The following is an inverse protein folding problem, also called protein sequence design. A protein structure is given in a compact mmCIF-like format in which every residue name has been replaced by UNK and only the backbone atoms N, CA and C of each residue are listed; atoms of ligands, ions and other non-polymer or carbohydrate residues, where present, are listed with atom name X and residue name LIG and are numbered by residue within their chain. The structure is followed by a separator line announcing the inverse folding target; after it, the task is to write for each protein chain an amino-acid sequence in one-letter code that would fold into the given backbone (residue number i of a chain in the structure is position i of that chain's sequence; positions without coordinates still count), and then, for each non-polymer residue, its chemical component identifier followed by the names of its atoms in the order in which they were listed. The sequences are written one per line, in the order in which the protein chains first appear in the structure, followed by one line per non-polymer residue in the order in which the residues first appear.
data_IF_974324437996
#
_entry.id   IF_974324437996
#
_cell.length_a   1.000
_cell.length_b   1.000
_cell.length_c   1.000
_cell.angle_alpha   90.00
_cell.angle_beta   90.00
_cell.angle_gamma   90.00
#
_symmetry.space_group_name_H-M   'P 1'
#
loop_
_entity.id
_entity.type
_entity.pdbx_description
1 polymer ?
#
# COMPACT_ATOMS: atom_id res chain seq x y z
N UNK A 1 -36.34 2.47 9.49
CA UNK A 1 -34.82 2.08 8.86
C UNK A 1 -34.39 3.30 10.32
N UNK A 2 -33.81 2.69 10.82
CA UNK A 2 -33.03 3.63 12.16
C UNK A 2 -31.84 4.07 11.11
N UNK A 3 -31.92 5.39 11.27
CA UNK A 3 -30.95 5.98 10.78
C UNK A 3 -29.36 6.10 11.51
N UNK A 4 -28.51 5.30 11.24
CA UNK A 4 -26.77 4.67 11.82
C UNK A 4 -26.46 6.44 12.01
N UNK A 5 -26.97 6.98 12.97
CA UNK A 5 -26.28 7.92 13.79
C UNK A 5 -25.52 7.48 14.54
N UNK A 6 -24.69 8.59 14.84
CA UNK A 6 -23.24 8.37 15.90
C UNK A 6 -24.25 9.07 16.83
N UNK A 7 -23.30 8.67 18.62
CA UNK A 7 -24.25 8.69 19.76
C UNK A 7 -23.85 10.13 19.56
N UNK A 8 -24.68 11.16 20.09
CA UNK A 8 -24.96 12.55 20.08
C UNK A 8 -24.50 13.29 20.77
N UNK A 9 -23.49 13.01 21.89
CA UNK A 9 -22.44 13.27 22.49
C UNK A 9 -20.98 13.55 21.93
N UNK A 10 -20.91 12.61 20.67
CA UNK A 10 -19.47 12.49 20.34
C UNK A 10 -18.83 13.95 19.32
N UNK A 11 -18.47 14.89 20.30
CA UNK A 11 -17.84 15.98 19.40
C UNK A 11 -16.41 15.52 18.79
N UNK A 12 -16.16 14.99 17.45
CA UNK A 12 -15.23 14.15 17.08
C UNK A 12 -14.52 15.30 16.63
N UNK A 13 -13.53 15.83 16.68
CA UNK A 13 -12.57 17.14 16.41
C UNK A 13 -12.64 18.30 16.15
N UNK A 14 -13.55 18.89 16.93
CA UNK A 14 -13.82 20.49 17.09
C UNK A 14 -14.07 21.53 16.36
N UNK A 15 -14.54 22.54 16.70
CA UNK A 15 -15.02 23.17 15.61
C UNK A 15 -13.82 22.88 14.20
N UNK A 16 -14.26 22.46 12.60
CA UNK A 16 -13.93 22.46 11.14
C UNK A 16 -13.27 21.35 10.94
N UNK A 17 -13.48 20.33 11.91
CA UNK A 17 -12.95 19.03 11.40
C UNK A 17 -13.75 18.06 11.32
N UNK A 18 -13.42 17.25 9.81
CA UNK A 18 -14.73 16.07 9.41
C UNK A 18 -14.49 15.23 10.19
N UNK A 19 -15.84 14.22 11.26
CA UNK A 19 -15.71 12.99 12.02
C UNK A 19 -15.11 11.74 11.07
N UNK A 20 -14.32 11.53 12.24
CA UNK A 20 -13.49 9.99 11.84
C UNK A 20 -14.01 8.53 11.96
N UNK A 21 -13.39 7.94 10.45
CA UNK A 21 -14.35 6.61 10.42
C UNK A 21 -13.47 5.48 10.50
N UNK A 22 -13.18 4.59 11.35
CA UNK A 22 -11.79 3.79 11.20
C UNK A 22 -12.14 2.75 10.38
N UNK A 23 -11.26 2.59 9.76
CA UNK A 23 -11.35 1.36 7.93
C UNK A 23 -10.33 0.36 8.58
N UNK A 24 -10.49 -0.79 8.89
CA UNK A 24 -9.83 -2.11 8.77
C UNK A 24 -9.92 -2.76 7.28
N UNK A 25 -8.74 -3.07 6.81
CA UNK A 25 -8.37 -3.98 6.12
C UNK A 25 -7.02 -4.83 6.44
N UNK A 26 -7.70 -5.90 5.68
CA UNK A 26 -6.45 -7.26 5.47
C UNK A 26 -6.96 -7.99 4.85
N UNK A 27 -6.26 -9.08 4.34
CA UNK A 27 -6.23 -10.23 3.70
C UNK A 27 -6.33 -11.29 4.43
N UNK A 28 -7.25 -12.46 3.87
CA UNK A 28 -7.53 -13.67 4.59
C UNK A 28 -7.04 -15.12 3.32
N UNK A 29 -6.30 -15.96 3.24
CA UNK A 29 -6.66 -17.04 2.41
C UNK A 29 -7.36 -18.53 2.93
N UNK A 30 -8.36 -18.86 2.03
CA UNK A 30 -8.93 -20.11 2.46
C UNK A 30 -8.90 -21.14 1.43
N UNK A 31 -8.40 -22.34 1.92
CA UNK A 31 -7.92 -23.42 0.66
C UNK A 31 -9.41 -24.73 1.07
N UNK A 32 -9.47 -25.42 -0.14
CA UNK A 32 -10.59 -26.30 0.09
C UNK A 32 -10.46 -27.73 1.21
N UNK A 33 -9.10 -27.97 1.87
CA UNK A 33 -9.03 -28.66 2.52
C UNK A 33 -8.69 -27.84 4.32
N UNK A 34 -9.35 -26.32 4.21
CA UNK A 34 -8.94 -26.06 5.79
C UNK A 34 -10.40 -26.71 6.27
N UNK A 35 -10.18 -26.35 7.84
CA UNK A 35 -10.79 -27.32 8.41
C UNK A 35 -10.05 -28.38 9.98
N UNK A 36 -11.00 -28.81 10.52
CA UNK A 36 -10.38 -29.35 11.98
C UNK A 36 -8.81 -30.49 11.34
N UNK A 37 -7.96 -30.12 12.18
CA UNK A 37 -6.56 -30.55 11.65
C UNK A 37 -7.28 -32.05 12.90
N UNK A 38 -7.33 -32.14 13.78
CA UNK A 38 -7.86 -33.08 15.21
C UNK A 38 -9.30 -33.59 14.70
N UNK A 39 -8.86 -35.06 15.58
CA UNK A 39 -10.75 -35.19 15.62
C UNK A 39 -10.60 -36.83 16.49
N UNK A 40 -11.09 -37.19 17.74
CA UNK A 40 -11.11 -37.91 18.03
C UNK A 40 -11.64 -38.91 17.48
N UNK A 41 -10.77 -40.31 17.32
CA UNK A 41 -11.18 -41.33 16.19
C UNK A 41 -11.12 -42.40 17.61
N UNK A 42 -12.22 -43.49 17.06
CA UNK A 42 -12.30 -44.55 18.18
C UNK A 42 -11.47 -46.02 17.06
N UNK A 43 -11.17 -46.82 18.34
CA UNK A 43 -10.45 -47.83 17.93
C UNK A 43 -10.29 -48.81 16.60
N UNK A 44 -11.00 -48.36 15.58
CA UNK A 44 -10.98 -49.10 13.77
C UNK A 44 -11.52 -47.95 13.14
N UNK A 45 -11.11 -47.14 13.54
CA UNK A 45 -11.47 -45.49 12.33
C UNK A 45 -10.03 -45.35 11.95
N UNK A 46 -9.94 -44.55 10.78
CA UNK A 46 -9.12 -44.33 10.06
C UNK A 46 -9.50 -42.32 10.12
N UNK A 47 -8.73 -41.28 10.51
CA UNK A 47 -9.11 -40.01 10.38
C UNK A 47 -8.04 -39.56 8.86
N UNK A 48 -8.52 -40.01 7.72
CA UNK A 48 -7.96 -39.58 6.18
C UNK A 48 -8.14 -38.27 6.21
N UNK A 49 -7.25 -37.84 5.86
CA UNK A 49 -7.19 -35.70 5.36
C UNK A 49 -6.17 -36.05 3.77
N UNK A 50 -6.76 -35.52 2.88
CA UNK A 50 -5.88 -34.97 2.03
C UNK A 50 -4.42 -34.30 2.11
N UNK A 51 -3.42 -34.40 1.97
CA UNK A 51 -2.00 -34.14 2.33
C UNK A 51 -1.80 -32.35 1.76
N UNK A 52 -2.28 -32.47 1.01
CA UNK A 52 -2.35 -31.10 0.31
C UNK A 52 -3.25 -30.06 0.98
N UNK A 53 -3.28 -28.43 0.94
CA UNK A 53 -4.08 -27.55 1.26
C UNK A 53 -5.24 -27.52 0.07
N UNK A 54 -5.21 -28.11 -1.29
CA UNK A 54 -6.67 -27.95 -2.04
C UNK A 54 -5.97 -26.80 -2.77
N UNK A 55 -7.30 -26.40 -3.60
CA UNK A 55 -7.09 -24.62 -3.79
C UNK A 55 -7.75 -23.96 -3.03
N UNK A 56 -6.97 -22.71 -3.26
CA UNK A 56 -7.47 -21.38 -2.35
C UNK A 56 -8.06 -20.52 -2.81
N UNK A 57 -8.15 -19.73 -2.36
CA UNK A 57 -8.89 -18.19 -2.54
C UNK A 57 -8.13 -17.27 -1.44
N UNK A 58 -7.53 -16.46 -1.72
CA UNK A 58 -7.28 -14.86 -0.82
C UNK A 58 -8.29 -14.40 -1.04
N UNK A 59 -8.91 -14.02 -0.01
CA UNK A 59 -10.10 -12.62 0.03
C UNK A 59 -9.58 -11.42 0.92
N UNK A 60 -9.89 -10.49 0.14
CA UNK A 60 -9.48 -8.91 0.60
C UNK A 60 -10.56 -8.25 0.76
N UNK A 61 -10.51 -7.88 2.10
CA UNK A 61 -11.96 -6.54 2.46
C UNK A 61 -11.64 -5.93 3.63
N UNK A 62 -12.91 -5.08 4.16
CA UNK A 62 -12.97 -3.52 4.94
C UNK A 62 -13.48 -4.03 5.67
N UNK A 63 -13.32 -3.90 7.03
CA UNK A 63 -14.55 -3.64 8.13
C UNK A 63 -14.67 -1.92 8.78
N UNK A 64 -15.85 -1.45 8.69
CA UNK A 64 -15.93 -0.61 9.71
C UNK A 64 -15.71 -1.26 11.59
N UNK A 65 -15.88 0.05 11.96
CA UNK A 65 -16.00 -0.69 13.86
C UNK A 65 -17.47 -1.59 14.02
N UNK A 66 -18.64 -1.38 12.83
CA UNK A 66 -19.48 -1.65 13.72
C UNK A 66 -20.44 -2.71 12.51
N UNK A 67 -19.31 -3.19 11.08
CA UNK A 67 -20.07 -4.04 10.43
C UNK A 67 -18.82 -3.73 9.16
N UNK A 68 -19.25 -4.73 8.49
CA UNK A 68 -18.14 -5.23 6.85
C UNK A 68 -18.59 -3.79 5.98
N UNK A 69 -17.69 -3.17 5.51
CA UNK A 69 -17.79 -2.32 4.34
C UNK A 69 -18.88 -2.64 3.39
N UNK A 70 -19.69 -2.17 3.64
CA UNK A 70 -21.13 -2.76 2.25
C UNK A 70 -22.14 -1.49 1.92
N UNK A 71 -22.54 -1.42 0.66
CA UNK A 71 -23.82 -0.61 0.05
C UNK A 71 -24.68 -0.89 0.42
N UNK A 72 -25.42 -1.76 1.13
CA UNK A 72 -26.62 -1.87 1.56
C UNK A 72 -27.66 -1.59 2.23
N UNK A 73 -26.66 0.41 2.59
CA UNK A 73 -28.03 1.12 3.19
C UNK A 73 -28.26 1.93 1.75
N UNK A 74 -27.70 2.11 0.81
CA UNK A 74 -28.01 2.56 -0.37
C UNK A 74 -29.01 1.62 -1.21
N UNK A 75 -29.86 2.37 -1.96
CA UNK A 75 -30.96 1.99 -2.97
C UNK A 75 -30.50 1.41 -4.12
N UNK A 76 -30.76 0.33 -4.74
CA UNK A 76 -29.98 0.24 -6.16
C UNK A 76 -30.43 1.21 -7.17
N UNK A 77 -30.55 2.25 -7.36
CA UNK A 77 -30.43 3.36 -7.54
C UNK A 77 -28.87 4.79 -7.64
N UNK A 78 -28.90 4.55 -6.45
CA UNK A 78 -27.82 5.09 -6.09
C UNK A 78 -26.50 3.94 -5.50
N UNK A 79 -26.29 2.78 -6.19
CA UNK A 79 -25.08 1.97 -6.73
C UNK A 79 -25.20 1.95 -7.87
N UNK A 80 -25.93 2.23 -8.45
CA UNK A 80 -26.02 2.17 -10.05
C UNK A 80 -26.02 3.25 -11.23
N UNK A 81 -25.91 4.66 -10.75
CA UNK A 81 -26.03 6.08 -10.87
C UNK A 81 -25.30 5.91 -12.35
N UNK A 82 -25.04 6.23 -13.45
CA UNK A 82 -24.51 6.59 -14.83
C UNK A 82 -23.03 6.34 -15.07
N UNK A 83 -22.33 7.13 -13.74
CA UNK A 83 -20.90 6.98 -14.07
C UNK A 83 -20.23 5.94 -12.84
N UNK A 84 -20.87 5.12 -12.29
CA UNK A 84 -20.21 4.21 -11.46
C UNK A 84 -21.14 3.16 -10.83
N UNK A 85 -20.31 2.15 -11.11
CA UNK A 85 -21.39 0.32 -10.40
C UNK A 85 -20.76 0.47 -9.22
N UNK A 86 -21.29 0.54 -7.52
CA UNK A 86 -20.79 -0.02 -6.42
C UNK A 86 -21.26 -1.16 -6.41
N UNK A 87 -20.34 -1.72 -6.16
CA UNK A 87 -20.66 -3.33 -5.52
C UNK A 87 -21.30 -3.44 -4.12
N UNK A 88 -22.07 -4.43 -3.60
CA UNK A 88 -22.76 -4.73 -2.67
C UNK A 88 -22.04 -4.74 -1.10
N UNK A 89 -20.38 -5.73 -1.36
CA UNK A 89 -19.69 -5.70 -0.90
C UNK A 89 -18.32 -5.05 -1.08
N UNK A 90 -16.98 -4.43 -0.47
CA UNK A 90 -15.58 -3.81 -0.81
C UNK A 90 -14.95 -5.41 -1.19
N UNK A 91 -15.12 -6.14 -1.10
CA UNK A 91 -14.39 -7.26 -0.90
C UNK A 91 -14.31 -7.83 -2.26
N UNK A 92 -12.99 -8.23 -2.43
CA UNK A 92 -11.88 -8.89 -3.61
C UNK A 92 -11.80 -10.00 -3.85
N UNK A 93 -11.81 -10.99 -4.66
CA UNK A 93 -11.56 -12.43 -3.85
C UNK A 93 -10.27 -12.50 -5.50
N UNK A 94 -9.44 -13.35 -4.94
CA UNK A 94 -8.01 -13.82 -6.13
C UNK A 94 -8.05 -15.45 -5.79
N UNK A 95 -8.50 -16.41 -6.80
CA UNK A 95 -8.05 -17.71 -6.81
C UNK A 95 -6.39 -17.63 -7.14
N UNK A 96 -5.85 -18.55 -6.41
CA UNK A 96 -4.50 -18.48 -6.49
C UNK A 96 -4.09 -20.00 -6.76
N UNK A 97 -3.26 -20.38 -7.62
CA UNK A 97 -2.71 -21.36 -8.45
C UNK A 97 -1.71 -21.28 -9.30
N UNK A 98 -1.33 -22.34 -10.18
CA UNK A 98 0.09 -22.30 -11.29
C UNK A 98 -0.39 -21.40 -12.19
N UNK A 99 -1.39 -20.70 -12.37
CA UNK A 99 -1.64 -19.90 -13.64
C UNK A 99 -1.91 -18.64 -13.16
N UNK A 100 -2.45 -18.20 -11.93
CA UNK A 100 -3.13 -17.30 -11.75
C UNK A 100 -1.90 -16.13 -11.02
N UNK A 101 -2.32 -14.52 -11.10
CA UNK A 101 -1.79 -13.49 -10.76
C UNK A 101 -1.66 -13.72 -9.28
N UNK A 102 -0.64 -12.87 -8.52
CA UNK A 102 -0.11 -12.76 -7.11
C UNK A 102 -0.87 -11.27 -6.80
N UNK A 103 -1.39 -11.20 -5.50
CA UNK A 103 -2.06 -10.18 -5.05
C UNK A 103 -0.36 -9.13 -4.91
N UNK A 104 -0.66 -8.23 -5.19
CA UNK A 104 0.73 -6.68 -5.13
C UNK A 104 0.07 -5.84 -4.61
N UNK A 105 1.27 -4.96 -3.94
CA UNK A 105 0.45 -3.63 -3.36
C UNK A 105 -0.08 -2.73 -4.33
N UNK A 106 -0.10 -2.85 -5.56
CA UNK A 106 -0.58 -2.10 -6.62
C UNK A 106 -2.37 -2.33 -6.44
N UNK A 107 -2.45 -3.70 -6.39
CA UNK A 107 -3.87 -4.67 -6.65
C UNK A 107 -4.19 -3.76 -5.24
N UNK A 108 -3.84 -3.85 -4.11
CA UNK A 108 -4.09 -3.18 -2.51
C UNK A 108 -4.71 -1.33 -3.02
N UNK A 109 -3.72 -0.74 -3.57
CA UNK A 109 -3.79 0.23 -4.07
C UNK A 109 -5.12 1.13 -4.16
N UNK A 110 -5.31 -0.07 -5.84
CA UNK A 110 -6.53 0.25 -6.42
C UNK A 110 -7.60 -0.54 -5.68
N UNK A 111 -7.87 -1.59 -4.93
CA UNK A 111 -8.75 -1.85 -4.06
C UNK A 111 -9.10 -0.94 -3.16
N UNK A 112 -8.18 0.21 -2.88
CA UNK A 112 -8.87 1.19 -2.19
C UNK A 112 -9.14 2.57 -2.94
N UNK A 113 -8.62 2.95 -3.49
CA UNK A 113 -8.81 3.76 -4.58
C UNK A 113 -10.07 3.81 -5.30
N UNK A 114 -10.19 2.31 -6.06
CA UNK A 114 -11.62 2.56 -6.92
C UNK A 114 -12.42 1.38 -6.22
N UNK A 115 -12.56 1.12 -5.09
CA UNK A 115 -13.93 0.41 -4.45
C UNK A 115 -13.77 1.12 -3.30
N UNK A 116 -13.32 0.84 -2.12
CA UNK A 116 -13.86 1.43 -0.48
C UNK A 116 -13.39 2.61 -0.82
N UNK A 117 -13.02 3.40 -1.35
CA UNK A 117 -13.27 4.93 -1.18
C UNK A 117 -14.50 5.36 -1.75
N UNK A 118 -14.70 5.23 -3.10
CA UNK A 118 -15.88 6.01 -3.76
C UNK A 118 -17.33 5.05 -2.67
N UNK A 119 -17.16 3.86 -2.46
CA UNK A 119 -18.36 3.18 -1.26
C UNK A 119 -18.26 4.09 0.20
N UNK A 120 -17.32 4.30 0.80
CA UNK A 120 -17.12 5.29 2.19
C UNK A 120 -17.44 6.76 1.39
N UNK A 121 -16.92 7.05 0.57
CA UNK A 121 -17.80 8.50 0.48
C UNK A 121 -18.96 8.64 -0.17
N UNK A 122 -19.36 7.67 -0.39
CA UNK A 122 -21.05 7.66 -0.93
C UNK A 122 -22.32 7.11 0.51
N UNK A 123 -21.71 6.22 0.94
CA UNK A 123 -22.65 5.93 2.12
C UNK A 123 -22.02 6.92 3.45
N UNK A 124 -21.10 7.78 3.95
CA UNK A 124 -20.61 8.45 4.50
C UNK A 124 -20.10 9.83 4.33
N UNK A 125 -20.76 10.54 3.71
CA UNK A 125 -20.21 11.77 3.17
C UNK A 125 -20.16 12.73 3.80
N UNK A 126 -19.09 13.59 4.00
CA UNK A 126 -18.74 14.39 4.92
C UNK A 126 -17.51 13.82 6.12
N UNK A 127 -17.35 12.43 5.97
CA UNK A 127 -16.61 11.63 7.10
C UNK A 127 -15.28 11.79 6.28
N UNK A 128 -13.92 12.30 7.41
CA UNK A 128 -12.58 11.63 7.29
C UNK A 128 -12.87 9.85 7.39
N UNK A 129 -11.52 9.08 6.19
CA UNK A 129 -11.65 7.85 7.00
C UNK A 129 -9.84 7.86 7.12
N UNK A 130 -10.14 6.97 8.31
CA UNK A 130 -8.79 6.27 8.98
C UNK A 130 -8.70 4.90 8.83
N UNK A 131 -7.57 5.13 7.31
CA UNK A 131 -7.45 3.46 7.40
C UNK A 131 -6.20 2.72 8.31
N UNK A 132 -6.74 1.30 8.84
CA UNK A 132 -5.61 0.97 9.46
C UNK A 132 -5.20 -0.63 9.02
N UNK A 133 -3.94 -0.55 8.40
CA UNK A 133 -3.38 -1.84 8.33
C UNK A 133 -2.57 -2.78 8.66
N UNK A 134 -2.10 -3.71 8.72
CA UNK A 134 -1.32 -4.53 8.81
C UNK A 134 0.53 -3.88 8.26
N UNK A 135 1.75 -4.84 9.03
CA UNK A 135 2.56 -4.14 8.28
C UNK A 135 3.31 -5.09 7.67
N UNK A 136 2.59 -5.52 6.53
CA UNK A 136 3.17 -5.84 5.57
C UNK A 136 3.62 -6.02 4.46
N UNK A 137 4.50 -6.50 3.72
CA UNK A 137 5.74 -5.51 2.98
C UNK A 137 4.84 -5.36 1.52
N UNK A 138 3.59 -5.46 1.12
CA UNK A 138 2.93 -5.07 0.11
C UNK A 138 2.36 -3.63 0.98
N UNK A 139 2.24 -3.97 1.75
CA UNK A 139 1.86 -2.18 2.38
C UNK A 139 2.54 -1.39 2.03
N UNK A 140 4.15 -1.96 2.33
CA UNK A 140 5.14 -0.95 2.36
C UNK A 140 6.12 -0.51 0.74
N UNK A 141 4.92 -0.92 -0.25
CA UNK A 141 5.25 -0.77 -1.49
C UNK A 141 5.38 0.84 -1.87
N UNK A 142 6.75 1.24 -2.41
CA UNK A 142 6.84 2.39 -2.76
C UNK A 142 6.07 3.07 -4.58
N UNK A 143 6.00 4.10 -4.62
CA UNK A 143 5.88 4.38 -6.09
C UNK A 143 6.91 4.02 -7.12
N UNK A 144 6.94 3.72 -7.97
CA UNK A 144 7.69 3.41 -9.12
C UNK A 144 8.83 4.53 -9.79
N UNK A 145 8.67 5.91 -9.26
CA UNK A 145 9.17 6.68 -9.61
C UNK A 145 10.28 7.47 -7.50
N UNK A 146 9.32 6.79 -6.47
CA UNK A 146 9.60 6.87 -5.65
C UNK A 146 11.72 7.18 -5.50
N UNK A 147 11.48 8.79 -4.45
CA UNK A 147 13.49 9.34 -4.19
C UNK A 147 13.82 7.65 -3.50
N UNK A 148 14.14 6.88 -4.59
CA UNK A 148 15.19 5.71 -3.51
C UNK A 148 16.34 5.23 -3.74
N UNK A 149 17.16 5.23 -2.74
CA UNK A 149 18.46 4.88 -3.38
C UNK A 149 18.88 3.56 -3.97
N UNK A 150 18.01 2.40 -3.42
CA UNK A 150 17.77 0.87 -3.98
C UNK A 150 17.42 1.15 -6.11
N UNK A 151 17.07 2.05 -5.58
CA UNK A 151 16.56 2.02 -7.28
C UNK A 151 17.25 2.98 -8.29
N UNK A 152 18.81 3.21 -8.00
CA UNK A 152 19.89 4.35 -8.21
C UNK A 152 20.76 3.37 -8.57
N UNK A 153 21.40 3.76 -9.93
CA UNK A 153 22.99 3.68 -10.09
C UNK A 153 23.75 4.65 -9.71
N UNK A 154 25.25 3.63 -9.59
CA UNK A 154 26.36 5.21 -9.34
C UNK A 154 25.99 5.91 -10.47
N UNK A 155 26.35 5.34 -11.41
CA UNK A 155 26.54 6.28 -12.42
C UNK A 155 25.19 6.65 -13.88
N UNK A 156 25.22 7.82 -14.26
CA UNK A 156 24.72 8.22 -14.93
C UNK A 156 23.53 7.31 -15.64
N UNK A 157 22.53 6.65 -16.32
CA UNK A 157 21.98 6.10 -17.39
C UNK A 157 22.01 4.64 -17.53
N UNK A 158 21.19 3.84 -18.15
CA UNK A 158 21.45 2.19 -17.99
C UNK A 158 20.27 1.97 -18.56
N UNK A 159 19.83 1.17 -19.15
CA UNK A 159 18.35 0.41 -19.31
C UNK A 159 17.54 0.12 -17.98
N UNK A 160 18.22 -0.39 -16.99
CA UNK A 160 16.93 -0.56 -15.93
C UNK A 160 16.94 0.14 -14.92
N UNK A 161 18.02 1.22 -14.98
CA UNK A 161 17.76 2.63 -13.97
C UNK A 161 16.12 2.74 -14.00
N UNK A 162 15.27 3.37 -12.81
CA UNK A 162 14.06 3.71 -13.16
C UNK A 162 14.31 5.13 -12.75
N UNK A 163 13.67 5.80 -13.44
CA UNK A 163 13.13 7.29 -13.55
C UNK A 163 12.55 7.90 -12.55
N UNK A 164 13.37 8.71 -11.59
CA UNK A 164 13.06 8.98 -10.29
C UNK A 164 12.14 10.17 -10.64
N UNK A 165 10.83 10.17 -8.94
CA UNK A 165 10.45 12.20 -9.32
C UNK A 165 11.73 13.20 -8.99
N UNK A 166 11.27 14.60 -8.92
CA UNK A 166 11.96 15.29 -8.56
C UNK A 166 12.16 15.79 -7.18
N UNK A 167 13.43 15.58 -6.66
CA UNK A 167 13.82 15.94 -5.16
C UNK A 167 14.56 17.49 -4.81
N UNK A 168 14.09 17.54 -3.15
CA UNK A 168 14.57 18.83 -2.95
C UNK A 168 15.63 19.16 -2.20
N UNK A 169 16.70 19.78 -2.56
CA UNK A 169 18.05 19.92 -2.06
C UNK A 169 17.63 20.79 -0.34
N UNK A 170 18.43 19.58 0.81
CA UNK A 170 18.00 20.25 1.95
C UNK A 170 16.67 20.01 2.12
N UNK A 171 15.70 19.50 1.55
CA UNK A 171 14.68 19.33 1.98
C UNK A 171 13.84 20.47 1.73
N UNK A 172 14.16 21.87 1.29
CA UNK A 172 12.96 22.83 0.75
C UNK A 172 12.39 22.84 -0.73
N UNK A 173 11.36 22.73 -0.84
CA UNK A 173 10.16 23.08 -1.70
C UNK A 173 11.25 23.75 -3.31
N UNK A 174 11.72 24.86 -2.29
CA UNK A 174 11.78 25.58 -3.12
C UNK A 174 13.32 25.56 -3.93
N UNK A 175 13.99 24.31 -3.58
CA UNK A 175 15.45 24.00 -4.37
C UNK A 175 15.19 22.79 -4.63
N UNK A 176 14.16 22.71 -6.22
CA UNK A 176 14.38 21.65 -7.09
C UNK A 176 15.35 20.88 -7.08
N UNK A 177 15.84 19.52 -7.45
CA UNK A 177 16.65 18.69 -7.77
C UNK A 177 15.95 18.17 -8.80
N UNK A 178 16.40 18.08 -10.00
CA UNK A 178 15.94 16.91 -11.07
C UNK A 178 16.55 15.33 -11.14
N UNK A 179 15.90 14.56 -11.33
CA UNK A 179 16.70 13.38 -11.03
C UNK A 179 16.94 12.53 -12.57
N UNK A 180 16.66 13.58 -13.48
CA UNK A 180 16.68 12.80 -15.12
C UNK A 180 17.41 14.33 -15.51
N UNK A 181 17.90 13.87 -16.65
CA UNK A 181 18.53 15.02 -17.54
C UNK A 181 17.83 14.12 -19.47
N UNK A 182 17.79 15.37 -20.47
CA UNK A 182 17.54 15.18 -21.69
C UNK A 182 18.61 14.73 -22.28
N UNK A 183 18.72 13.63 -23.00
CA UNK A 183 19.99 13.36 -24.09
C UNK A 183 19.08 12.74 -25.05
N UNK A 184 20.51 13.44 -26.39
CA UNK A 184 20.07 13.09 -27.78
C UNK A 184 21.11 11.75 -27.82
N UNK A 185 20.01 10.49 -28.32
CA UNK A 185 20.71 9.56 -28.82
C UNK A 185 22.03 9.99 -30.06
N UNK A 186 22.99 9.42 -29.99
CA UNK A 186 23.77 10.10 -31.02
C UNK A 186 24.00 9.03 -32.34
N UNK A 187 23.51 8.16 -32.31
CA UNK A 187 22.99 7.12 -33.72
C UNK A 187 21.57 7.40 -34.33
N UNK A 188 20.38 7.53 -33.09
CA UNK A 188 19.19 7.69 -33.90
C UNK A 188 18.53 8.75 -34.09
N UNK A 189 19.42 10.09 -33.70
CA UNK A 189 18.95 11.28 -33.30
C UNK A 189 17.80 11.77 -32.22
N UNK A 190 17.44 10.35 -31.43
CA UNK A 190 16.19 10.63 -30.60
C UNK A 190 16.13 11.39 -29.81
N UNK A 191 15.49 11.99 -28.85
CA UNK A 191 15.66 12.57 -27.69
C UNK A 191 15.20 11.49 -26.73
N UNK A 192 15.93 11.22 -25.69
CA UNK A 192 15.69 10.25 -24.35
C UNK A 192 16.04 10.98 -23.13
N UNK A 193 15.00 10.47 -22.16
CA UNK A 193 15.01 10.88 -20.74
C UNK A 193 16.56 9.87 -19.90
N UNK A 194 17.19 10.26 -19.60
CA UNK A 194 18.00 9.47 -18.76
C UNK A 194 18.15 9.38 -17.25
N UNK A 195 18.02 9.11 -16.68
CA UNK A 195 18.07 8.78 -15.10
C UNK A 195 19.52 9.44 -14.65
N UNK A 196 19.60 10.32 -13.71
CA UNK A 196 20.90 10.89 -13.25
C UNK A 196 21.21 9.73 -11.94
N UNK A 197 22.67 9.44 -12.05
CA UNK A 197 23.18 8.36 -10.73
C UNK A 197 23.32 9.30 -9.67
N UNK A 198 23.81 8.42 -8.36
CA UNK A 198 24.04 8.88 -7.52
C UNK A 198 25.27 9.99 -7.41
N UNK A 199 26.27 9.55 -7.88
CA UNK A 199 27.25 10.35 -8.17
C UNK A 199 26.84 11.81 -8.56
N UNK A 200 26.02 11.87 -9.76
CA UNK A 200 25.56 13.18 -10.35
C UNK A 200 24.90 14.25 -9.05
N UNK A 201 23.66 13.55 -8.88
CA UNK A 201 22.84 13.45 -7.69
C UNK A 201 23.76 14.45 -6.70
N UNK A 202 25.07 13.29 -6.10
CA UNK A 202 25.69 13.99 -4.47
C UNK A 202 26.75 15.21 -4.99
N UNK A 203 27.20 15.26 -6.21
CA UNK A 203 27.87 16.04 -6.90
C UNK A 203 27.11 17.67 -6.56
N UNK A 204 25.82 17.85 -7.51
CA UNK A 204 24.74 18.66 -7.18
C UNK A 204 24.67 18.93 -5.68
N UNK A 205 24.52 18.05 -5.08
CA UNK A 205 24.32 18.49 -3.69
C UNK A 205 25.80 19.03 -2.96
N UNK A 206 26.56 19.09 -3.58
CA UNK A 206 28.12 19.28 -2.72
C UNK A 206 28.79 18.42 -1.68
N UNK A 207 27.35 17.12 -1.97
CA UNK A 207 28.09 16.07 -0.54
C UNK A 207 29.13 15.01 -1.43
N UNK A 208 29.56 14.77 -2.46
CA UNK A 208 30.54 13.98 -3.39
C UNK A 208 31.60 14.26 -2.81
N UNK A 209 32.42 12.94 -2.30
CA UNK A 209 34.11 12.51 -2.19
C UNK A 209 34.47 11.98 -3.69
N UNK A 210 35.39 12.46 -3.69
CA UNK A 210 36.49 11.19 -4.37
C UNK A 210 36.89 9.83 -4.14
N UNK A 211 36.32 9.13 -4.76
CA UNK A 211 36.58 7.59 -4.29
C UNK A 211 35.60 7.23 -3.54
N UNK A 212 34.35 7.43 -3.50
CA UNK A 212 33.33 7.05 -2.63
C UNK A 212 32.54 6.19 -3.59
N UNK A 213 32.60 4.37 -3.25
CA UNK A 213 31.84 3.44 -3.38
C UNK A 213 29.80 3.83 -3.77
N UNK A 214 29.50 2.79 -4.63
CA UNK A 214 27.80 3.09 -4.43
C UNK A 214 27.62 2.51 -3.34
N UNK A 215 28.08 1.15 -2.73
CA UNK A 215 27.69 0.35 -1.37
C UNK A 215 29.26 0.46 -0.50
N UNK A 216 29.12 0.91 1.08
CA UNK A 216 29.94 0.19 1.93
C UNK A 216 30.19 -1.19 1.75
N UNK A 217 31.85 -2.28 1.46
CA UNK A 217 32.09 -3.53 1.55
C UNK A 217 32.81 -3.73 2.94
N UNK A 218 31.48 -2.82 4.41
CA UNK A 218 31.25 -2.83 5.53
C UNK A 218 30.67 -1.82 6.30
N UNK A 219 29.60 -2.10 7.05
CA UNK A 219 28.78 -0.49 7.44
C UNK A 219 28.81 0.60 7.91
N UNK A 220 30.04 1.05 7.54
CA UNK A 220 30.59 2.15 7.59
C UNK A 220 29.74 3.31 7.05
N UNK A 221 29.36 4.03 7.81
CA UNK A 221 28.37 5.16 7.13
C UNK A 221 28.91 6.18 5.92
N UNK A 222 29.82 5.71 4.98
CA UNK A 222 30.58 6.39 4.10
C UNK A 222 30.40 6.04 2.26
N UNK A 223 28.89 5.01 2.28
CA UNK A 223 28.73 5.32 0.78
C UNK A 223 27.78 6.39 -0.30
N UNK A 224 27.95 6.44 -1.27
CA UNK A 224 27.08 7.14 -2.34
C UNK A 224 25.46 6.97 -1.24
N UNK A 225 25.21 5.98 -1.24
CA UNK A 225 23.82 5.04 -1.62
C UNK A 225 23.39 5.83 -0.05
N UNK A 226 24.08 5.45 1.33
CA UNK A 226 24.08 5.82 2.46
C UNK A 226 23.88 7.06 2.94
N UNK A 227 24.43 8.08 1.99
CA UNK A 227 24.69 9.62 2.05
C UNK A 227 23.20 9.98 1.60
N UNK A 228 23.45 9.26 0.46
CA UNK A 228 22.04 9.79 -0.13
C UNK A 228 20.75 9.10 0.35
N UNK A 229 20.80 8.10 1.14
CA UNK A 229 19.37 8.05 2.09
C UNK A 229 19.12 8.63 3.54
N UNK A 230 19.99 9.18 3.95
CA UNK A 230 19.88 10.28 5.04
C UNK A 230 19.78 11.56 4.36
N UNK A 231 19.22 11.54 3.20
CA UNK A 231 18.87 13.02 3.09
C UNK A 231 17.74 13.09 3.24
N UNK A 232 16.60 14.35 3.77
CA UNK A 232 15.58 14.46 4.27
C UNK A 232 14.19 14.01 3.06
N UNK A 233 14.42 14.33 1.70
CA UNK A 233 13.76 13.80 0.47
C UNK A 233 13.44 12.85 0.57
N UNK A 234 15.01 12.10 0.78
CA UNK A 234 14.72 10.50 0.72
C UNK A 234 14.34 9.73 1.69
N UNK A 235 14.63 10.16 3.03
CA UNK A 235 13.90 9.54 4.20
C UNK A 235 12.35 10.33 4.48
N UNK A 236 12.07 11.23 3.82
CA UNK A 236 10.49 11.27 3.91
C UNK A 236 9.71 10.72 2.63
N UNK A 237 10.39 9.64 2.08
CA UNK A 237 9.65 8.97 1.17
C UNK A 237 8.22 8.53 1.78
N UNK A 238 6.83 7.98 1.24
CA UNK A 238 5.93 7.53 1.84
C UNK A 238 6.15 6.24 0.87
N UNK A 239 5.26 5.12 1.58
CA UNK A 239 4.38 4.25 0.33
C UNK A 239 3.71 4.77 -0.37
N UNK A 240 3.48 4.00 -1.24
CA UNK A 240 2.63 4.60 -2.44
C UNK A 240 1.21 4.83 -2.01
N UNK A 241 0.60 3.62 -1.12
CA UNK A 241 -0.87 3.23 -0.17
C UNK A 241 -0.97 4.42 0.54
N UNK A 242 0.04 4.57 1.20
CA UNK A 242 -0.26 6.15 2.45
C UNK A 242 -0.17 7.39 1.30
N UNK A 243 0.50 7.63 0.24
CA UNK A 243 0.69 9.08 -0.32
C UNK A 243 -0.86 8.74 -1.22
N UNK A 244 -1.49 8.06 -1.79
CA UNK A 244 -2.66 7.88 -2.05
C UNK A 244 -3.50 8.16 -1.22
N UNK A 245 -3.80 7.75 0.06
CA UNK A 245 -4.49 7.61 0.88
C UNK A 245 -4.51 9.30 1.26
N UNK A 246 -3.58 9.61 1.82
CA UNK A 246 -3.37 11.50 2.11
C UNK A 246 -3.75 12.35 1.21
N UNK A 247 -3.05 12.24 -0.29
CA UNK A 247 -4.09 12.53 -1.30
C UNK A 247 -5.49 12.63 -1.65
N UNK A 248 -5.80 11.86 -0.86
CA UNK A 248 -7.69 11.72 -1.02
C UNK A 248 -7.93 12.54 0.04
N UNK A 249 -7.38 13.29 0.74
CA UNK A 249 -7.57 13.65 1.88
C UNK A 249 -8.06 12.67 3.30
N UNK A 250 -7.46 11.65 2.96
CA UNK A 250 -8.12 10.74 4.24
C UNK A 250 -6.67 10.30 4.94
N UNK A 251 -6.81 9.50 6.18
CA UNK A 251 -5.31 9.26 7.18
C UNK A 251 -5.61 7.51 7.14
N UNK A 252 -3.93 7.72 7.23
CA UNK A 252 -3.49 6.10 7.39
C UNK A 252 -2.83 5.62 8.54
N UNK A 253 -2.74 4.95 9.14
CA UNK A 253 -1.85 4.27 9.87
C UNK A 253 -1.48 2.94 9.60
N UNK A 254 -0.34 2.69 10.49
CA UNK A 254 0.36 0.76 9.87
C UNK A 254 0.58 0.26 11.33
N UNK A 255 0.20 -1.10 11.59
CA UNK A 255 0.21 -1.50 12.94
C UNK A 255 1.86 -1.55 13.19
N UNK A 256 2.61 -2.46 14.13
CA UNK A 256 4.43 -2.40 14.51
C UNK A 256 4.14 -3.71 13.66
N UNK A 257 5.24 -3.73 13.14
CA UNK A 257 5.49 -5.01 12.20
C UNK A 257 5.18 -6.56 12.50
N UNK A 258 5.56 -6.57 14.66
CA UNK A 258 5.13 -7.23 15.40
C UNK A 258 3.92 -7.17 16.21
N UNK A 259 2.72 -6.64 15.80
CA UNK A 259 1.49 -6.57 16.14
C UNK A 259 0.99 -7.48 16.49
N UNK A 260 0.48 -7.95 18.05
CA UNK A 260 -0.27 -9.51 17.69
C UNK A 260 -2.01 -9.06 17.26
N UNK A 261 -2.36 -10.04 16.54
CA UNK A 261 -3.88 -10.10 15.87
C UNK A 261 -4.99 -9.73 16.70
N UNK A 262 -5.02 -8.63 17.21
CA UNK A 262 -5.67 -8.15 18.03
C UNK A 262 -6.61 -7.37 17.14
N UNK A 263 -6.23 -6.76 16.33
CA UNK A 263 -6.98 -6.06 14.58
C UNK A 263 -8.34 -7.10 14.95
N UNK A 264 -9.82 -6.62 15.42
CA UNK A 264 -11.19 -7.21 15.03
C UNK A 264 -11.19 -8.09 14.00
N UNK A 265 -10.38 -7.52 12.35
CA UNK A 265 -10.87 -8.02 11.04
C UNK A 265 -10.49 -9.36 11.37
N UNK A 266 -8.87 -10.08 12.51
CA UNK A 266 -8.53 -10.82 12.20
C UNK A 266 -9.56 -11.60 13.35
N UNK A 267 -10.35 -11.51 13.60
CA UNK A 267 -11.33 -12.37 14.89
C UNK A 267 -12.76 -12.76 13.59
N UNK A 268 -13.19 -11.50 12.94
CA UNK A 268 -13.26 -11.62 11.84
C UNK A 268 -13.39 -12.97 10.62
N UNK A 269 -12.01 -13.31 10.59
CA UNK A 269 -11.47 -14.13 9.65
C UNK A 269 -11.43 -15.37 10.10
N UNK A 270 -11.32 -15.61 11.62
CA UNK A 270 -11.03 -16.44 12.29
C UNK A 270 -12.46 -17.15 12.65
N UNK A 271 -13.17 -16.55 12.49
CA UNK A 271 -14.92 -17.13 12.09
C UNK A 271 -15.16 -18.13 10.96
N UNK A 272 -14.35 -17.13 9.59
CA UNK A 272 -14.79 -17.82 8.46
C UNK A 272 -13.73 -19.23 8.15
N UNK A 273 -12.67 -19.53 9.07
CA UNK A 273 -12.01 -20.61 8.34
C UNK A 273 -12.30 -21.76 9.63
#
# INVERSE_FOLDING_TARGET
MVKKAYPQDCIVGGPGQRPIILVTHDESTFSSNDGRRQAWIGPARHFLRPKGRGQGIMVSDFLLPWSRLSTESLSEEERTNSDTQLPLYATKYLEYGKTEGYWDGKDLVAHVLEVALPMLRKIYPGYQFLFLFDNSSNHGTYADNALRVQSMSLKSGGLSQKLLRRGYMNGDPAQVQEMTYQAIDSHTGTETTLAKGMKVVLQERGLWKDGLSMHCPKNLCCCAAEILSREEDFLAQKGMLQEEIERSGHLILFLPKFHCELNWIEYYWGEGK
#
